data_IF_665791653124
#
_entry.id   IF_665791653124
#
_cell.length_a   1.000
_cell.length_b   1.000
_cell.length_c   1.000
_cell.angle_alpha   90.00
_cell.angle_beta   90.00
_cell.angle_gamma   90.00
#
_symmetry.space_group_name_H-M   'P 1'
#
loop_
_entity.id
_entity.type
_entity.pdbx_description
1 polymer ?
#
# COMPACT_ATOMS: atom_id res chain seq x y z
N UNK A 1 -16.51 -7.56 13.96
CA UNK A 1 -16.10 -6.97 12.94
C UNK A 1 -14.59 -7.23 12.59
N UNK A 2 -14.79 -8.43 11.90
CA UNK A 2 -13.20 -9.09 12.18
C UNK A 2 -13.21 -9.72 10.05
N UNK A 3 -13.17 -8.46 9.56
CA UNK A 3 -12.77 -8.84 8.27
C UNK A 3 -11.45 -9.65 8.25
N UNK A 4 -11.45 -10.80 7.72
CA UNK A 4 -10.29 -11.80 7.47
C UNK A 4 -9.66 -11.68 7.40
N UNK A 5 -8.22 -12.47 8.32
CA UNK A 5 -6.67 -12.32 7.92
C UNK A 5 -5.84 -12.04 8.76
N UNK A 6 -4.87 -12.08 8.97
CA UNK A 6 -4.17 -12.20 10.30
C UNK A 6 -3.71 -10.85 10.52
N UNK A 7 -3.53 -9.42 9.48
CA UNK A 7 -3.48 -8.33 9.41
C UNK A 7 -2.38 -8.72 8.46
N UNK A 8 -2.20 -10.17 7.94
CA UNK A 8 -0.89 -10.16 6.99
C UNK A 8 -0.96 -9.95 5.20
N UNK A 9 -0.14 -9.54 4.80
CA UNK A 9 0.17 -8.98 3.42
C UNK A 9 0.24 -10.31 2.07
N UNK A 10 0.26 -9.79 1.21
CA UNK A 10 1.00 -11.07 0.14
C UNK A 10 2.20 -11.78 0.00
N UNK A 11 2.58 -11.09 0.63
CA UNK A 11 4.36 -10.88 1.07
C UNK A 11 4.80 -11.30 2.26
N UNK A 12 3.57 -11.87 2.94
CA UNK A 12 4.07 -12.50 4.17
C UNK A 12 4.43 -11.31 5.47
N UNK A 13 4.04 -9.79 5.24
CA UNK A 13 4.34 -8.71 6.11
C UNK A 13 3.29 -8.30 6.92
N UNK A 14 2.99 -7.62 8.02
CA UNK A 14 2.25 -7.27 8.23
C UNK A 14 1.91 -6.10 7.97
N UNK A 15 1.15 -5.63 7.19
CA UNK A 15 0.27 -4.81 7.39
C UNK A 15 0.22 -3.77 8.20
N UNK A 16 0.25 -2.22 8.07
CA UNK A 16 0.34 -1.32 8.65
C UNK A 16 1.40 -0.18 8.22
N UNK A 17 1.51 0.60 8.30
CA UNK A 17 2.18 2.19 7.44
C UNK A 17 3.64 1.69 6.80
N UNK A 18 3.96 1.83 5.69
CA UNK A 18 5.29 1.49 5.11
C UNK A 18 4.52 0.85 4.80
N UNK A 19 3.66 -0.66 4.16
CA UNK A 19 2.84 -1.26 3.19
C UNK A 19 2.09 -1.23 2.27
N UNK A 20 2.24 -1.06 1.07
CA UNK A 20 1.40 -0.49 0.25
C UNK A 20 0.84 -2.03 -0.73
N UNK A 21 -0.68 -1.84 -0.74
CA UNK A 21 -1.30 -2.80 -2.30
C UNK A 21 -1.21 -2.29 -3.34
N UNK A 22 -0.59 -2.86 -4.59
CA UNK A 22 -0.35 -2.49 -5.67
C UNK A 22 -0.96 -3.62 -7.00
N UNK A 23 -1.19 -3.35 -7.87
CA UNK A 23 -0.98 -3.76 -9.20
C UNK A 23 0.18 -4.73 -9.55
N UNK A 24 0.51 -5.68 -9.55
CA UNK A 24 1.75 -6.46 -9.50
C UNK A 24 2.16 -6.40 -10.99
N UNK A 25 1.54 -6.32 -12.04
CA UNK A 25 1.61 -6.12 -13.24
C UNK A 25 2.44 -4.57 -13.82
N UNK A 26 2.06 -3.63 -13.12
CA UNK A 26 2.37 -2.67 -12.95
C UNK A 26 3.68 -2.53 -11.98
N UNK A 27 3.38 -2.55 -10.69
CA UNK A 27 4.43 -2.52 -9.87
C UNK A 27 4.97 -3.78 -9.06
N UNK A 28 6.03 -4.48 -9.54
CA UNK A 28 6.16 -5.98 -8.72
C UNK A 28 6.38 -5.92 -7.74
N UNK A 29 5.54 -6.90 -6.70
CA UNK A 29 5.70 -7.39 -4.99
C UNK A 29 6.97 -6.66 -4.87
N UNK A 30 7.24 -6.54 -3.45
CA UNK A 30 9.06 -6.18 -2.93
C UNK A 30 10.03 -4.66 -3.25
N UNK A 31 8.76 -4.51 -4.24
CA UNK A 31 9.35 -3.26 -5.02
C UNK A 31 9.27 -2.11 -3.73
N UNK A 32 10.29 -1.56 -3.62
CA UNK A 32 11.29 -0.47 -2.97
C UNK A 32 10.24 1.08 -3.09
N UNK A 33 9.79 1.67 -2.58
CA UNK A 33 8.69 2.55 -2.98
C UNK A 33 8.95 3.84 -2.24
N UNK A 34 9.55 5.18 -2.69
CA UNK A 34 8.46 6.36 -2.42
C UNK A 34 7.73 7.39 -2.54
N UNK A 35 6.92 7.63 -1.87
CA UNK A 35 5.34 7.66 -2.43
C UNK A 35 4.67 9.64 -1.71
N UNK A 36 4.99 10.68 -2.85
CA UNK A 36 4.82 12.32 -2.08
C UNK A 36 3.53 12.02 -0.95
N UNK A 37 4.07 12.65 0.26
CA UNK A 37 2.78 13.48 1.04
C UNK A 37 2.80 11.73 2.03
N UNK A 38 3.28 10.34 1.64
CA UNK A 38 3.42 9.23 2.46
C UNK A 38 4.44 8.55 3.32
N UNK A 39 5.77 8.76 1.98
CA UNK A 39 7.11 8.05 2.53
C UNK A 39 7.30 7.07 2.28
N UNK A 40 8.28 6.02 3.06
CA UNK A 40 8.59 4.73 2.04
C UNK A 40 8.28 3.98 2.40
N UNK A 41 7.96 2.89 1.49
CA UNK A 41 6.71 2.32 1.26
C UNK A 41 7.53 0.43 0.43
N UNK A 42 7.19 -0.11 0.73
CA UNK A 42 7.11 -1.59 0.26
C UNK A 42 5.77 -2.12 -0.41
N UNK A 43 5.93 -2.63 -1.82
CA UNK A 43 4.65 -3.07 -3.04
C UNK A 43 4.41 -4.14 -1.88
N UNK A 44 3.38 -4.72 -1.04
CA UNK A 44 3.86 -5.80 0.13
C UNK A 44 2.40 -6.61 0.04
N UNK A 45 1.78 -5.75 -0.88
CA UNK A 45 -0.04 -6.52 -0.88
C UNK A 45 -0.60 -6.84 -2.42
N UNK A 46 -1.60 -6.80 -2.71
CA UNK A 46 -2.36 -7.12 -3.66
C UNK A 46 -3.70 -6.77 -3.36
N UNK A 47 -4.69 -6.39 -3.94
CA UNK A 47 -6.32 -6.64 -3.89
C UNK A 47 -7.02 -6.82 -4.90
N UNK A 48 -8.22 -6.78 -5.09
CA UNK A 48 -9.24 -7.04 -6.47
C UNK A 48 -9.71 -6.46 -7.27
N UNK A 49 -9.69 -4.61 -6.03
CA UNK A 49 -9.82 -3.53 -6.35
C UNK A 49 -8.80 -2.92 -7.22
N UNK A 50 -7.41 -2.85 -6.19
CA UNK A 50 -6.21 -2.58 -6.99
C UNK A 50 -5.43 -2.84 -7.70
N UNK A 51 -6.24 -2.39 -9.31
CA UNK A 51 -5.65 -2.75 -10.90
C UNK A 51 -4.80 -1.30 -11.58
N UNK A 52 -3.99 -1.60 -12.14
CA UNK A 52 -3.78 0.04 -12.49
C UNK A 52 -2.88 0.33 -12.48
N UNK A 53 -2.55 1.93 -12.61
CA UNK A 53 -1.81 2.71 -11.48
C UNK A 53 -3.01 3.00 -10.27
N UNK A 54 -3.15 2.11 -9.26
CA UNK A 54 -3.77 2.27 -8.56
C UNK A 54 -2.96 2.03 -7.30
N UNK A 55 -3.37 2.60 -6.09
CA UNK A 55 -2.15 1.85 -4.97
C UNK A 55 -3.23 2.06 -3.87
N UNK A 56 -3.06 1.68 -3.03
CA UNK A 56 -3.27 1.13 -1.41
C UNK A 56 -2.44 1.82 -0.49
N UNK A 57 -2.68 2.50 0.70
CA UNK A 57 -1.94 3.07 1.36
C UNK A 57 -2.21 2.52 3.01
N UNK A 58 -1.07 1.48 3.38
CA UNK A 58 -1.24 1.09 4.53
C UNK A 58 -1.14 2.47 6.16
N UNK A 59 -1.99 2.31 6.51
CA UNK A 59 -1.97 3.45 7.86
C UNK A 59 -1.99 1.95 8.99
N UNK A 60 -1.57 2.62 10.22
CA UNK A 60 -1.84 2.63 11.51
C UNK A 60 -3.06 2.90 12.14
N UNK A 61 -3.49 3.37 11.39
CA UNK A 61 -4.61 4.34 12.37
C UNK A 61 -6.26 4.61 10.73
N UNK A 62 -7.35 4.24 11.46
CA UNK A 62 -8.17 4.92 10.83
C UNK A 62 -8.20 6.64 10.48
N UNK A 63 -7.81 7.36 11.74
CA UNK A 63 -7.79 8.23 11.80
C UNK A 63 -6.50 9.54 10.39
N UNK A 64 -5.51 8.23 10.34
CA UNK A 64 -4.15 8.71 9.63
C UNK A 64 -5.32 8.93 8.12
N UNK A 65 -5.94 7.62 8.07
CA UNK A 65 -6.34 7.21 6.58
C UNK A 65 -7.28 8.34 6.19
N UNK A 66 -7.92 8.73 6.88
CA UNK A 66 -9.24 9.85 6.76
C UNK A 66 -8.78 10.83 6.46
N UNK A 67 -7.66 11.41 6.92
CA UNK A 67 -7.05 13.14 6.97
C UNK A 67 -6.31 12.45 5.90
N UNK A 68 -5.61 11.79 5.60
CA UNK A 68 -5.00 11.65 4.03
C UNK A 68 -6.09 11.46 2.75
N UNK A 69 -6.84 10.25 2.94
CA UNK A 69 -8.02 10.57 2.13
C UNK A 69 -7.69 10.09 0.25
N UNK A 70 -8.38 10.01 -0.34
CA UNK A 70 -8.39 9.77 -1.59
C UNK A 70 -7.78 10.90 -2.29
N UNK A 71 -6.90 10.51 -2.95
CA UNK A 71 -6.19 11.44 -3.93
C UNK A 71 -5.10 10.70 -5.09
N UNK A 72 -5.08 11.48 -6.01
CA UNK A 72 -3.61 11.57 -6.88
C UNK A 72 -2.70 11.49 -6.42
N UNK A 73 -1.42 10.97 -6.25
CA UNK A 73 -0.02 10.60 -5.80
C UNK A 73 1.43 10.51 -6.68
N UNK A 74 2.53 10.99 -6.61
CA UNK A 74 3.35 10.95 -7.00
C UNK A 74 4.19 9.47 -6.35
N UNK A 75 4.51 8.77 -7.30
CA UNK A 75 4.98 7.49 -6.89
C UNK A 75 6.25 7.22 -7.85
N UNK A 76 7.37 7.19 -7.05
CA UNK A 76 9.02 6.79 -7.18
C UNK A 76 9.23 5.67 -6.79
N UNK A 77 9.92 4.80 -7.61
CA UNK A 77 10.53 3.74 -7.43
C UNK A 77 11.86 4.00 -7.02
N UNK A 78 12.03 3.48 -5.98
CA UNK A 78 13.86 3.17 -5.24
C UNK A 78 14.60 2.30 -5.71
N UNK A 79 15.84 2.72 -6.02
CA UNK A 79 16.61 1.32 -6.88
C UNK A 79 17.47 1.12 -5.43
#
# INVERSE_FOLDING_TARGET
DSAGGDGMTAIGRRAGHGIVAVDPRVIPLGTRLYILGYGVAVAGDTGGAIVGHRIDLGFDSIRDAMLFGRRDVTVYRLK
#
